data_IF_643442207776
#
_entry.id   IF_643442207776
#
_cell.length_a   1.000
_cell.length_b   1.000
_cell.length_c   1.000
_cell.angle_alpha   90.00
_cell.angle_beta   90.00
_cell.angle_gamma   90.00
#
_symmetry.space_group_name_H-M   'P 1'
#
loop_
_entity.id
_entity.type
_entity.pdbx_description
1 polymer ?
#
# COMPACT_ATOMS: atom_id res chain seq x y z
N UNK A 1 -17.99 2.07 16.20
CA UNK A 1 -17.65 0.88 15.70
C UNK A 1 -17.18 -0.08 16.61
N UNK A 2 -16.86 0.10 17.85
CA UNK A 2 -16.32 -1.24 18.71
C UNK A 2 -17.90 -1.43 19.46
N UNK A 3 -18.70 -0.69 19.98
CA UNK A 3 -19.67 -0.89 20.26
C UNK A 3 -20.86 -1.44 19.63
N UNK A 4 -20.61 -2.27 18.61
CA UNK A 4 -21.62 -2.49 17.48
C UNK A 4 -21.72 -3.82 18.30
N UNK A 5 -22.96 -4.81 18.11
CA UNK A 5 -23.08 -6.05 18.71
C UNK A 5 -22.62 -7.18 17.89
N UNK A 6 -22.17 -8.16 17.73
CA UNK A 6 -23.03 -9.27 17.11
C UNK A 6 -23.72 -9.30 16.10
N UNK A 7 -23.01 -9.75 14.59
CA UNK A 7 -24.04 -9.65 13.77
C UNK A 7 -23.85 -10.86 12.82
N UNK A 8 -24.69 -11.74 12.66
CA UNK A 8 -24.56 -12.52 11.46
C UNK A 8 -24.93 -12.39 9.92
N UNK A 9 -23.98 -12.46 9.26
CA UNK A 9 -23.83 -12.13 7.84
C UNK A 9 -23.63 -13.18 6.86
N UNK A 10 -25.26 -13.48 6.45
CA UNK A 10 -25.04 -15.15 5.48
C UNK A 10 -24.73 -14.36 4.76
N UNK A 11 -23.57 -15.50 3.66
CA UNK A 11 -22.68 -15.54 2.43
C UNK A 11 -23.46 -16.26 1.56
N UNK A 12 -23.55 -16.41 0.59
CA UNK A 12 -23.82 -17.18 -0.28
C UNK A 12 -23.02 -17.44 -1.74
N UNK A 13 -22.22 -17.94 -1.98
CA UNK A 13 -21.04 -18.73 -2.39
C UNK A 13 -21.36 -19.53 -3.64
N UNK A 14 -21.08 -19.53 -4.48
CA UNK A 14 -21.61 -20.33 -5.83
C UNK A 14 -20.50 -21.94 -5.64
N UNK A 15 -21.08 -22.43 -5.30
CA UNK A 15 -20.32 -23.90 -5.18
C UNK A 15 -19.84 -23.74 -6.36
N UNK A 16 -18.33 -23.87 -6.90
CA UNK A 16 -17.63 -24.81 -7.90
C UNK A 16 -17.26 -25.96 -7.82
N UNK A 17 -18.20 -26.15 -9.20
CA UNK A 17 -17.98 -27.60 -9.44
C UNK A 17 -17.04 -28.54 -9.80
N UNK A 18 -16.54 -29.79 -8.88
CA UNK A 18 -15.47 -30.42 -9.39
C UNK A 18 -15.25 -30.70 -10.58
N UNK A 19 -15.13 -30.03 -11.57
CA UNK A 19 -15.31 -29.96 -13.20
C UNK A 19 -14.14 -29.32 -14.02
N UNK A 20 -13.10 -29.82 -13.90
CA UNK A 20 -11.61 -29.80 -14.77
C UNK A 20 -11.63 -30.90 -15.89
N UNK A 21 -12.12 -31.58 -16.12
CA UNK A 21 -12.29 -32.71 -17.01
C UNK A 21 -13.87 -33.52 -17.22
N UNK A 22 -14.96 -33.62 -18.59
CA UNK A 22 -15.07 -34.83 -18.87
C UNK A 22 -16.59 -35.22 -18.31
N UNK A 23 -17.41 -33.36 -17.93
CA UNK A 23 -18.99 -34.34 -17.60
C UNK A 23 -19.80 -33.77 -18.78
N UNK A 24 -20.90 -33.98 -19.14
CA UNK A 24 -21.36 -33.91 -20.51
C UNK A 24 -22.32 -32.85 -20.34
N UNK A 25 -22.36 -32.06 -21.41
CA UNK A 25 -22.95 -30.47 -21.31
C UNK A 25 -24.86 -30.43 -20.63
N UNK A 26 -25.66 -31.50 -20.92
CA UNK A 26 -26.27 -32.04 -20.68
C UNK A 26 -27.26 -32.16 -19.53
N UNK A 27 -26.25 -32.45 -18.61
CA UNK A 27 -26.68 -32.85 -17.27
C UNK A 27 -27.78 -31.97 -16.31
N UNK A 28 -29.03 -32.49 -16.39
CA UNK A 28 -29.80 -31.79 -15.49
C UNK A 28 -29.78 -31.68 -14.21
N UNK A 29 -28.57 -32.79 -13.47
CA UNK A 29 -28.49 -32.41 -12.03
C UNK A 29 -27.23 -31.73 -11.58
N UNK A 30 -26.86 -30.99 -12.88
CA UNK A 30 -25.51 -29.60 -12.46
C UNK A 30 -26.65 -28.61 -12.13
N UNK A 31 -27.74 -28.28 -11.85
CA UNK A 31 -28.42 -26.72 -11.37
C UNK A 31 -26.83 -26.34 -10.97
N UNK A 32 -27.13 -24.83 -10.92
CA UNK A 32 -26.70 -23.95 -9.75
C UNK A 32 -26.67 -24.05 -8.47
N UNK A 33 -25.71 -24.47 -7.87
CA UNK A 33 -26.20 -24.52 -6.15
C UNK A 33 -24.97 -23.80 -5.45
N UNK A 34 -26.10 -22.67 -4.89
CA UNK A 34 -25.24 -21.69 -4.17
C UNK A 34 -25.21 -22.24 -2.28
N UNK A 35 -24.08 -22.68 -1.96
CA UNK A 35 -24.03 -22.87 -0.61
C UNK A 35 -23.95 -21.30 0.32
N UNK A 36 -25.15 -21.45 1.25
CA UNK A 36 -25.29 -20.34 2.32
C UNK A 36 -24.02 -20.31 3.51
N UNK A 37 -23.60 -19.46 3.77
CA UNK A 37 -22.55 -19.57 4.89
C UNK A 37 -22.60 -18.73 6.06
N UNK A 38 -22.98 -18.86 6.89
CA UNK A 38 -23.37 -17.83 8.09
C UNK A 38 -21.90 -17.67 8.85
N UNK A 39 -21.74 -16.30 8.55
CA UNK A 39 -20.42 -15.37 9.30
C UNK A 39 -20.72 -14.95 10.37
N UNK A 40 -20.21 -15.10 11.50
CA UNK A 40 -20.31 -14.76 12.67
C UNK A 40 -19.02 -13.16 12.80
N UNK A 41 -19.84 -11.86 12.48
CA UNK A 41 -19.11 -10.58 12.95
C UNK A 41 -18.48 -10.17 14.05
N UNK A 42 -17.68 -10.14 14.60
CA UNK A 42 -17.43 -10.10 15.53
C UNK A 42 -16.09 -8.73 15.72
N UNK A 43 -17.01 -7.30 16.07
CA UNK A 43 -16.62 -6.20 15.65
C UNK A 43 -15.30 -5.58 16.56
N UNK A 44 -14.69 -6.17 17.31
CA UNK A 44 -13.84 -6.21 18.47
C UNK A 44 -12.64 -6.91 17.77
N UNK A 45 -12.86 -8.21 17.85
CA UNK A 45 -11.86 -8.98 17.11
C UNK A 45 -11.36 -9.09 15.74
N UNK A 46 -12.55 -8.51 15.08
CA UNK A 46 -11.93 -7.67 13.65
C UNK A 46 -11.08 -6.17 13.87
N UNK A 47 -11.68 -5.62 14.54
CA UNK A 47 -10.50 -4.08 15.00
C UNK A 47 -9.30 -4.58 15.44
N UNK A 48 -9.25 -5.64 16.52
CA UNK A 48 -7.83 -5.99 16.77
C UNK A 48 -7.18 -6.92 15.72
N UNK A 49 -7.50 -7.40 14.86
CA UNK A 49 -6.87 -7.80 13.64
C UNK A 49 -6.47 -6.42 12.61
N UNK A 50 -7.35 -5.87 12.40
CA UNK A 50 -6.95 -4.62 12.00
C UNK A 50 -6.08 -3.80 12.23
N UNK A 51 -5.92 -3.43 13.41
CA UNK A 51 -4.82 -3.21 14.34
C UNK A 51 -2.85 -3.81 14.39
N UNK A 52 -3.57 -5.33 14.13
CA UNK A 52 -2.17 -6.34 14.28
C UNK A 52 -1.30 -5.38 12.70
N UNK A 53 -2.45 -5.66 11.54
CA UNK A 53 -2.36 -5.60 9.87
C UNK A 53 -1.39 -4.33 10.45
N UNK A 54 -2.19 -3.48 10.82
CA UNK A 54 -1.71 -1.74 10.73
C UNK A 54 -0.06 -1.77 11.63
N UNK A 55 -0.35 -2.40 12.53
CA UNK A 55 1.15 -2.08 13.03
C UNK A 55 1.94 -3.07 12.21
N UNK A 56 2.01 -4.24 11.88
CA UNK A 56 2.67 -4.85 10.86
C UNK A 56 3.39 -3.83 9.96
N UNK A 57 2.51 -3.46 9.30
CA UNK A 57 3.00 -2.55 8.01
C UNK A 57 3.63 -1.01 8.14
N UNK A 58 3.46 -0.63 9.17
CA UNK A 58 3.89 0.22 10.23
C UNK A 58 5.56 -0.07 10.14
N UNK A 59 5.61 -1.11 11.23
CA UNK A 59 7.15 -1.13 11.21
C UNK A 59 7.75 -1.81 10.16
N UNK A 60 7.19 -2.25 9.03
CA UNK A 60 8.25 -2.33 7.73
C UNK A 60 8.29 -1.51 6.91
N UNK A 61 7.22 -0.65 7.00
CA UNK A 61 7.09 0.92 6.38
C UNK A 61 8.40 1.72 6.86
N UNK A 62 8.48 1.73 7.96
CA UNK A 62 9.74 2.76 9.03
C UNK A 62 10.86 2.02 8.48
N UNK A 63 11.43 0.52 7.83
CA UNK A 63 12.29 0.04 7.30
C UNK A 63 12.49 0.65 6.00
N UNK A 64 11.36 0.31 5.30
CA UNK A 64 11.26 0.70 3.88
C UNK A 64 11.32 2.28 3.19
N UNK A 65 10.80 2.98 4.16
CA UNK A 65 11.47 4.45 4.08
C UNK A 65 12.96 4.68 4.22
N UNK A 66 13.53 4.37 4.74
CA UNK A 66 14.59 3.89 4.24
C UNK A 66 15.77 3.62 3.24
N UNK A 67 14.87 2.50 2.61
CA UNK A 67 15.39 2.32 1.41
C UNK A 67 14.96 3.28 0.75
N UNK A 68 14.06 3.92 0.77
CA UNK A 68 13.50 5.13 0.15
C UNK A 68 14.54 6.11 0.03
N UNK A 69 15.40 6.50 1.60
CA UNK A 69 15.57 7.45 0.96
C UNK A 69 17.21 7.49 0.79
N UNK A 70 17.97 6.10 0.75
CA UNK A 70 19.06 5.50 0.05
C UNK A 70 19.23 5.37 -1.92
N UNK A 71 17.89 5.37 -2.06
CA UNK A 71 17.59 4.99 -3.49
C UNK A 71 17.78 6.53 -3.87
N UNK A 72 17.03 7.29 -3.29
CA UNK A 72 17.11 8.99 -3.33
C UNK A 72 18.12 9.22 -3.66
N UNK A 73 19.37 8.99 -2.79
CA UNK A 73 20.43 9.56 -3.21
C UNK A 73 21.39 8.72 -4.34
N UNK A 74 21.23 7.82 -4.47
CA UNK A 74 21.69 6.69 -6.15
C UNK A 74 21.57 7.46 -7.35
N UNK A 75 20.02 8.00 -7.31
CA UNK A 75 19.50 8.38 -8.72
C UNK A 75 19.73 9.03 -9.24
N UNK A 76 20.17 10.24 -9.56
CA UNK A 76 21.14 10.89 -10.33
C UNK A 76 22.60 10.18 -10.63
N UNK A 77 23.18 9.94 -9.98
CA UNK A 77 24.49 9.42 -10.02
C UNK A 77 24.02 8.08 -10.92
N UNK A 78 23.00 7.22 -10.62
CA UNK A 78 22.86 6.60 -11.48
C UNK A 78 22.83 6.81 -13.33
N UNK A 79 22.09 7.84 -13.03
CA UNK A 79 21.64 8.66 -14.32
C UNK A 79 22.49 8.97 -15.54
N UNK A 80 23.49 9.43 -14.62
CA UNK A 80 24.80 10.08 -15.27
C UNK A 80 25.97 9.18 -15.69
N UNK A 81 25.64 8.12 -15.10
CA UNK A 81 27.30 7.28 -15.06
C UNK A 81 26.65 6.24 -16.13
N UNK A 82 24.71 6.06 -16.50
CA UNK A 82 24.46 5.51 -17.75
C UNK A 82 24.48 6.99 -18.65
N UNK A 83 24.72 8.08 -18.87
CA UNK A 83 25.23 8.82 -20.02
C UNK A 83 26.17 8.69 -20.44
N UNK A 84 27.44 8.62 -18.98
CA UNK A 84 28.99 8.81 -19.80
C UNK A 84 28.62 7.38 -20.39
N UNK A 85 28.64 6.17 -20.12
CA UNK A 85 28.62 5.05 -20.67
C UNK A 85 28.22 4.53 -21.98
N UNK A 86 26.39 5.53 -22.22
CA UNK A 86 26.63 6.06 -23.31
C UNK A 86 27.73 6.23 -25.46
N UNK A 87 27.99 7.53 -24.35
CA UNK A 87 28.91 8.21 -25.39
C UNK A 87 30.01 7.71 -25.36
N UNK A 88 30.57 7.24 -24.54
CA UNK A 88 31.43 5.99 -24.42
C UNK A 88 31.96 5.28 -25.67
N UNK A 89 30.53 4.51 -25.85
CA UNK A 89 30.23 3.15 -27.04
C UNK A 89 30.04 4.22 -28.17
N UNK A 90 29.46 5.16 -28.10
CA UNK A 90 29.08 5.46 -29.20
C UNK A 90 30.21 6.49 -29.64
N UNK A 91 31.42 6.63 -29.47
CA UNK A 91 32.70 7.35 -29.54
C UNK A 91 33.74 6.25 -30.06
N UNK A 92 33.38 4.84 -29.55
CA UNK A 92 33.94 3.55 -29.76
C UNK A 92 33.81 2.84 -31.29
N UNK A 93 34.33 3.53 -32.49
CA UNK A 93 33.96 3.12 -33.88
C UNK A 93 34.89 1.39 -34.04
N UNK A 94 34.05 0.50 -33.58
CA UNK A 94 34.27 -0.75 -34.14
C UNK A 94 32.78 -1.23 -34.56
N UNK A 95 32.31 -0.81 -35.31
CA UNK A 95 31.29 -1.89 -35.96
C UNK A 95 31.44 -3.26 -36.27
N UNK A 96 30.77 -3.93 -35.30
CA UNK A 96 30.35 -5.53 -34.95
C UNK A 96 29.39 -5.96 -34.39
N UNK A 97 28.00 -5.96 -34.87
CA UNK A 97 27.05 -6.77 -34.13
C UNK A 97 26.88 -7.45 -33.00
N UNK A 98 26.33 -7.20 -31.86
CA UNK A 98 25.63 -7.51 -31.03
C UNK A 98 24.05 -6.50 -30.63
N UNK A 99 23.05 -6.50 -31.33
CA UNK A 99 21.87 -6.03 -31.09
C UNK A 99 21.54 -7.04 -30.30
N UNK A 100 20.38 -6.17 -29.49
CA UNK A 100 19.39 -6.85 -28.24
C UNK A 100 20.60 -6.83 -27.01
N UNK A 101 20.14 -5.52 -26.06
CA UNK A 101 19.97 -5.54 -24.55
C UNK A 101 20.07 -4.61 -24.12
N UNK A 102 20.72 -3.36 -24.63
CA UNK A 102 21.10 -2.32 -23.77
C UNK A 102 20.33 -1.41 -23.74
N UNK A 103 19.42 -1.02 -23.88
CA UNK A 103 18.40 0.26 -24.40
C UNK A 103 17.19 -0.08 -23.25
N UNK A 104 16.86 -1.37 -22.47
CA UNK A 104 15.76 -1.56 -21.49
C UNK A 104 15.55 -1.72 -20.17
N UNK A 105 16.91 -1.12 -19.71
CA UNK A 105 16.96 -1.53 -18.22
C UNK A 105 17.35 0.51 -17.83
N UNK A 106 15.77 0.92 -18.04
CA UNK A 106 15.60 2.23 -17.31
C UNK A 106 15.63 2.57 -15.88
N UNK A 107 16.86 3.02 -15.94
CA UNK A 107 17.16 3.02 -13.95
C UNK A 107 16.96 2.34 -12.97
N UNK A 108 17.61 0.83 -13.45
CA UNK A 108 17.70 -0.26 -12.82
C UNK A 108 16.97 -0.69 -11.46
N UNK A 109 15.77 -0.20 -11.53
CA UNK A 109 14.71 -0.07 -10.58
C UNK A 109 15.34 -0.29 -9.06
N UNK A 110 16.19 0.53 -8.67
CA UNK A 110 17.43 0.34 -7.95
C UNK A 110 16.36 0.17 -6.35
N UNK A 111 15.57 1.18 -6.20
CA UNK A 111 14.72 0.73 -5.16
C UNK A 111 14.56 -0.60 -4.57
N UNK A 112 13.90 -1.55 -5.36
CA UNK A 112 13.61 -2.34 -5.32
C UNK A 112 14.55 -3.91 -4.98
N UNK A 113 15.82 -3.55 -6.26
CA UNK A 113 16.99 -3.93 -5.70
C UNK A 113 17.79 -4.07 -4.46
N UNK A 114 17.71 -2.71 -4.14
CA UNK A 114 18.05 -2.56 -2.90
C UNK A 114 17.23 -2.42 -1.49
N UNK A 115 15.84 -3.21 -1.79
CA UNK A 115 14.69 -4.21 -1.11
C UNK A 115 15.24 -5.48 -0.88
N UNK A 116 15.66 -5.87 -1.98
CA UNK A 116 15.87 -7.36 -2.24
C UNK A 116 17.33 -7.79 -1.76
N UNK A 117 18.27 -6.92 -1.88
CA UNK A 117 19.67 -7.62 -2.07
C UNK A 117 20.11 -7.16 0.13
N UNK A 118 19.61 -6.27 0.36
CA UNK A 118 19.86 -5.70 1.67
C UNK A 118 19.30 -6.91 2.76
N UNK A 119 19.55 -7.88 3.16
CA UNK A 119 19.45 -8.85 4.27
C UNK A 119 19.57 -8.10 5.40
N UNK A 120 20.17 -6.54 6.24
CA UNK A 120 20.34 -5.57 6.63
C UNK A 120 18.43 -5.21 6.79
N UNK A 121 17.82 -5.04 5.59
CA UNK A 121 16.40 -4.38 5.68
C UNK A 121 15.36 -5.62 5.77
N UNK A 122 15.77 -6.85 5.52
CA UNK A 122 15.14 -8.53 5.84
C UNK A 122 14.67 -8.72 7.51
N UNK A 123 13.23 -8.18 7.85
CA UNK A 123 13.18 -8.88 9.37
C UNK A 123 12.98 -10.37 8.79
N UNK A 124 13.25 -10.81 9.87
CA UNK A 124 13.57 -12.57 9.95
C UNK A 124 11.98 -13.18 9.53
N UNK A 125 10.74 -12.10 9.59
CA UNK A 125 9.38 -12.57 8.96
C UNK A 125 8.63 -10.98 8.87
N UNK A 126 9.20 -10.65 7.02
CA UNK A 126 8.11 -9.77 6.60
C UNK A 126 6.90 -10.74 5.91
N UNK A 127 6.03 -9.50 5.74
CA UNK A 127 4.65 -10.01 5.49
C UNK A 127 5.13 -10.40 3.76
N UNK A 128 3.91 -11.01 3.31
CA UNK A 128 3.64 -12.02 2.06
C UNK A 128 3.85 -11.07 0.76
N UNK A 129 2.99 -9.33 1.35
CA UNK A 129 3.00 -8.37 0.60
C UNK A 129 3.76 -7.33 0.48
N UNK A 130 5.01 -7.53 1.16
CA UNK A 130 6.21 -6.34 1.36
C UNK A 130 6.61 -5.88 0.12
N UNK A 131 6.68 -6.60 -0.62
CA UNK A 131 7.20 -6.01 -1.99
C UNK A 131 5.85 -5.30 -2.85
N UNK A 132 5.00 -5.39 -3.11
CA UNK A 132 3.72 -5.10 -2.90
C UNK A 132 3.52 -3.35 -2.29
N UNK A 133 3.47 -3.41 -1.14
CA UNK A 133 3.46 -2.26 -0.22
C UNK A 133 4.69 -1.20 -0.29
N UNK A 134 5.92 -1.79 -1.07
CA UNK A 134 6.98 -1.27 -0.51
C UNK A 134 6.45 -0.10 -2.19
N UNK A 135 6.41 -0.74 -3.23
CA UNK A 135 6.30 -0.19 -4.57
C UNK A 135 5.05 1.01 -4.42
N UNK A 136 4.30 0.64 -3.82
CA UNK A 136 3.02 1.64 -3.50
C UNK A 136 3.50 2.40 -2.37
N UNK A 137 4.18 2.28 -1.47
CA UNK A 137 4.74 3.64 -1.00
C UNK A 137 5.62 4.23 -1.65
N UNK A 138 6.67 3.31 -2.69
CA UNK A 138 7.60 4.38 -3.13
C UNK A 138 6.70 5.13 -4.17
N UNK A 139 5.79 4.89 -4.83
CA UNK A 139 5.14 5.55 -5.85
C UNK A 139 3.76 6.66 -5.02
N UNK A 140 3.49 6.36 -3.98
CA UNK A 140 2.80 7.35 -3.16
C UNK A 140 3.58 8.82 -2.45
N UNK A 141 5.14 8.54 -1.94
CA UNK A 141 6.20 9.40 -1.78
C UNK A 141 6.83 10.11 -3.08
N UNK A 142 6.54 9.62 -3.92
CA UNK A 142 7.21 10.54 -5.60
C UNK A 142 5.68 11.36 -5.84
N UNK A 143 4.68 10.85 -5.94
CA UNK A 143 3.20 11.47 -6.10
C UNK A 143 2.97 12.83 -5.24
N UNK A 144 3.00 12.45 -3.52
CA UNK A 144 3.18 13.08 -2.75
C UNK A 144 4.00 14.53 -2.68
N UNK A 145 5.27 13.92 -3.20
CA UNK A 145 6.62 15.25 -3.68
C UNK A 145 6.35 16.15 -4.39
N UNK A 146 5.67 15.50 -6.07
CA UNK A 146 4.87 16.22 -6.90
C UNK A 146 4.05 17.07 -6.72
N UNK A 147 2.82 17.26 -5.80
CA UNK A 147 1.55 17.50 -5.02
C UNK A 147 2.94 19.00 -4.20
N UNK A 148 3.63 18.70 -3.49
CA UNK A 148 3.74 19.37 -2.39
C UNK A 148 4.61 20.47 -3.30
N UNK A 149 5.47 20.18 -4.24
CA UNK A 149 6.08 21.03 -5.47
C UNK A 149 5.03 22.02 -6.22
N UNK A 150 4.17 21.25 -6.72
CA UNK A 150 3.24 22.29 -7.73
C UNK A 150 2.23 23.44 -6.22
N UNK A 151 2.10 23.09 -5.16
CA UNK A 151 1.64 24.21 -4.05
C UNK A 151 2.29 25.15 -3.81
N UNK A 152 3.88 24.64 -2.96
CA UNK A 152 4.78 25.24 -3.23
C UNK A 152 4.82 26.83 -4.46
N UNK A 153 5.17 26.13 -5.27
CA UNK A 153 5.34 27.03 -6.89
C UNK A 153 3.69 28.27 -6.37
N UNK A 154 2.80 27.40 -6.60
CA UNK A 154 1.38 28.28 -6.32
C UNK A 154 1.55 29.34 -5.32
N UNK A 155 2.18 29.28 -4.21
CA UNK A 155 2.44 30.11 -2.81
C UNK A 155 3.63 30.94 -2.88
N UNK A 156 4.44 30.62 -4.25
CA UNK A 156 5.63 31.51 -4.39
C UNK A 156 5.50 32.57 -5.20
N UNK A 157 4.65 32.60 -6.08
CA UNK A 157 4.46 33.38 -7.00
C UNK A 157 4.57 33.40 -8.56
N UNK A 158 4.75 34.14 -9.19
CA UNK A 158 4.64 34.32 -10.97
C UNK A 158 5.96 34.03 -11.26
N UNK A 159 6.99 33.82 -10.09
CA UNK A 159 8.50 33.29 -10.55
C UNK A 159 8.67 32.11 -11.04
N UNK A 160 8.01 31.14 -11.02
CA UNK A 160 7.97 29.93 -11.30
C UNK A 160 6.69 28.73 -11.37
N UNK A 161 6.22 30.22 -12.88
CA UNK A 161 4.96 29.77 -13.33
C UNK A 161 4.99 28.84 -14.77
N UNK A 162 6.08 29.00 -15.50
CA UNK A 162 6.27 28.23 -16.71
C UNK A 162 6.39 26.98 -16.28
N UNK A 163 8.01 26.88 -14.97
CA UNK A 163 8.36 25.63 -14.67
C UNK A 163 6.93 24.54 -13.86
N UNK A 164 6.28 25.25 -12.90
CA UNK A 164 5.08 25.02 -12.37
C UNK A 164 3.90 24.58 -13.61
N UNK A 165 3.48 25.34 -14.55
CA UNK A 165 3.10 24.84 -15.61
C UNK A 165 3.55 23.59 -16.24
N UNK A 166 4.25 23.54 -16.99
CA UNK A 166 5.38 22.68 -17.33
C UNK A 166 5.17 20.87 -16.51
N UNK A 167 5.44 20.95 -15.02
CA UNK A 167 6.05 20.41 -13.96
C UNK A 167 4.03 19.63 -14.24
N UNK A 168 3.28 20.50 -14.00
CA UNK A 168 1.65 19.85 -13.72
C UNK A 168 1.11 19.14 -15.26
N UNK A 169 1.62 19.89 -16.15
CA UNK A 169 0.93 19.13 -17.66
C UNK A 169 1.80 17.73 -17.79
N UNK A 170 3.10 17.29 -17.40
CA UNK A 170 3.89 16.28 -17.32
C UNK A 170 3.36 15.45 -16.44
N UNK A 171 2.92 15.56 -15.38
CA UNK A 171 2.06 14.70 -14.24
C UNK A 171 1.12 14.44 -14.57
N UNK A 172 0.00 15.49 -15.25
CA UNK A 172 -1.35 14.93 -15.08
C UNK A 172 -1.48 13.93 -16.51
N UNK A 173 -0.70 14.68 -17.51
CA UNK A 173 -0.42 13.58 -19.01
C UNK A 173 -0.21 12.29 -18.53
N UNK A 174 0.27 11.89 -17.88
CA UNK A 174 1.35 10.64 -17.14
C UNK A 174 0.61 9.83 -15.90
N UNK A 175 -0.35 10.43 -15.66
CA UNK A 175 -0.90 10.01 -14.13
C UNK A 175 -1.14 8.56 -14.10
N UNK A 176 -2.33 8.41 -15.25
CA UNK A 176 -2.99 6.99 -15.45
C UNK A 176 -2.03 5.74 -16.02
N UNK A 177 -0.59 6.61 -16.39
CA UNK A 177 0.05 5.58 -16.92
C UNK A 177 0.99 5.62 -15.96
N UNK A 178 1.38 5.99 -15.00
CA UNK A 178 2.68 5.55 -13.97
C UNK A 178 1.71 5.46 -12.54
N UNK A 179 0.64 5.84 -12.54
CA UNK A 179 0.59 6.41 -11.06
C UNK A 179 -1.40 5.37 -10.68
N UNK A 180 -1.93 5.20 -11.77
CA UNK A 180 -3.54 4.54 -11.45
C UNK A 180 -3.37 3.13 -12.06
N UNK A 181 -4.00 2.67 -11.39
CA UNK A 181 -4.62 1.15 -11.81
C UNK A 181 -3.45 0.08 -11.01
N UNK A 182 -3.81 -1.24 -11.75
CA UNK A 182 -2.61 -2.33 -11.87
C UNK A 182 -1.43 -2.17 -12.55
N UNK A 183 -0.72 -1.70 -11.53
CA UNK A 183 0.92 -1.51 -12.40
C UNK A 183 1.82 -2.25 -12.25
N UNK A 184 2.90 -2.67 -13.08
CA UNK A 184 3.86 -3.19 -13.02
C UNK A 184 4.56 -2.62 -11.78
N UNK A 185 5.24 -3.05 -10.96
CA UNK A 185 6.96 -2.72 -10.20
C UNK A 185 7.17 -1.47 -10.92
N UNK A 186 8.19 -0.79 -10.25
CA UNK A 186 9.15 0.41 -10.79
C UNK A 186 8.37 1.93 -11.13
N UNK A 187 7.26 2.26 -11.43
CA UNK A 187 6.42 3.06 -12.19
C UNK A 187 7.01 4.50 -11.60
N UNK A 188 7.38 4.85 -10.46
CA UNK A 188 7.97 5.96 -9.75
C UNK A 188 9.16 6.02 -10.73
N UNK A 189 10.52 5.35 -10.69
CA UNK A 189 11.20 5.19 -11.72
C UNK A 189 11.38 5.68 -12.59
N UNK A 190 10.30 4.82 -13.71
CA UNK A 190 10.01 5.29 -14.63
C UNK A 190 9.63 6.31 -15.16
N UNK A 191 8.50 6.90 -14.02
CA UNK A 191 8.10 8.29 -14.49
C UNK A 191 9.21 9.66 -14.14
N UNK A 192 10.18 9.44 -13.31
CA UNK A 192 11.72 10.24 -13.37
C UNK A 192 12.67 10.13 -14.23
N UNK A 193 12.88 8.71 -14.79
CA UNK A 193 13.51 8.76 -16.13
C UNK A 193 12.95 8.69 -17.68
N UNK A 194 11.49 9.05 -17.91
CA UNK A 194 11.43 9.89 -18.81
C UNK A 194 11.23 11.25 -18.83
N UNK A 195 11.26 12.38 -17.50
CA UNK A 195 10.89 13.06 -17.16
C UNK A 195 12.79 13.92 -17.40
N UNK A 196 13.90 12.71 -17.05
CA UNK A 196 14.91 13.32 -17.22
C UNK A 196 15.39 13.29 -18.89
N UNK A 197 14.81 12.57 -20.02
CA UNK A 197 14.97 12.07 -21.23
C UNK A 197 13.99 13.48 -21.62
N UNK A 198 13.44 14.05 -20.89
CA UNK A 198 12.78 15.18 -21.95
C UNK A 198 13.82 16.47 -22.07
N UNK A 199 13.63 16.93 -23.13
CA UNK A 199 14.71 18.11 -23.65
C UNK A 199 14.49 19.34 -23.17
N UNK A 200 15.28 20.10 -22.75
CA UNK A 200 14.86 21.30 -22.34
C UNK A 200 14.33 22.35 -23.56
N UNK A 201 13.41 23.17 -23.22
CA UNK A 201 12.68 24.11 -24.48
C UNK A 201 12.24 25.36 -23.68
N UNK A 202 11.63 25.79 -24.68
CA UNK A 202 11.13 27.33 -24.11
C UNK A 202 9.51 27.13 -24.53
N UNK A 203 8.97 27.15 -23.31
CA UNK A 203 7.89 26.92 -23.15
C UNK A 203 6.97 28.21 -23.15
N UNK A 204 5.75 28.68 -23.44
CA UNK A 204 4.63 30.02 -23.27
C UNK A 204 3.27 28.92 -22.70
N UNK A 205 3.28 29.90 -21.53
CA UNK A 205 1.94 30.14 -21.18
C UNK A 205 0.64 30.91 -21.69
N UNK A 206 -0.34 30.15 -21.11
CA UNK A 206 -1.71 31.05 -21.42
C UNK A 206 -1.49 32.24 -21.59
N UNK A 207 -0.81 33.01 -20.67
CA UNK A 207 -0.62 33.97 -19.85
C UNK A 207 0.25 35.07 -20.64
N UNK A 208 0.65 34.56 -21.72
CA UNK A 208 1.67 35.15 -22.56
C UNK A 208 3.18 35.15 -22.13
N UNK A 209 3.07 34.30 -20.79
CA UNK A 209 4.99 34.48 -20.30
C UNK A 209 5.86 33.37 -20.93
N UNK A 210 6.48 33.60 -21.03
CA UNK A 210 7.67 32.49 -21.63
C UNK A 210 8.85 32.07 -20.71
N UNK A 211 9.45 30.90 -20.78
CA UNK A 211 10.41 30.82 -20.02
C UNK A 211 10.87 29.30 -20.48
N UNK A 212 12.12 29.43 -19.97
CA UNK A 212 13.07 28.06 -20.14
C UNK A 212 12.28 26.97 -19.20
N UNK A 213 11.81 25.97 -19.64
CA UNK A 213 12.05 24.39 -18.97
C UNK A 213 13.18 23.87 -18.62
N UNK A 214 13.23 23.38 -17.33
CA UNK A 214 14.25 22.23 -16.71
C UNK A 214 13.93 20.66 -16.37
N UNK A 215 14.32 20.17 -16.98
CA UNK A 215 13.45 18.95 -16.72
C UNK A 215 14.64 18.17 -15.99
N UNK A 216 15.81 18.64 -15.87
CA UNK A 216 16.33 17.99 -14.70
C UNK A 216 16.16 18.70 -13.76
N UNK A 217 16.32 20.27 -13.36
CA UNK A 217 15.84 20.78 -11.91
C UNK A 217 14.91 20.28 -11.60
N UNK A 218 13.13 19.91 -12.45
CA UNK A 218 12.09 19.42 -12.17
C UNK A 218 12.27 18.03 -11.21
N UNK A 219 13.09 16.82 -11.65
CA UNK A 219 13.89 15.69 -11.07
C UNK A 219 14.27 16.17 -9.94
N UNK A 220 14.95 16.61 -9.97
CA UNK A 220 16.21 17.36 -8.45
C UNK A 220 15.16 17.45 -6.98
N UNK A 221 14.08 18.21 -7.66
CA UNK A 221 13.55 19.15 -6.90
C UNK A 221 12.33 17.72 -6.63
N UNK A 222 11.81 17.17 -7.57
CA UNK A 222 11.17 15.96 -7.07
C UNK A 222 11.78 15.23 -5.53
N UNK A 223 13.30 14.54 -6.14
CA UNK A 223 13.74 13.14 -5.15
C UNK A 223 13.93 14.31 -3.97
N UNK A 224 14.33 15.55 -3.80
CA UNK A 224 14.43 16.50 -2.61
C UNK A 224 13.23 16.46 -1.90
N UNK A 225 12.01 16.55 -2.59
CA UNK A 225 10.80 16.76 -1.91
C UNK A 225 10.68 15.35 -1.09
N UNK A 226 10.91 14.36 -2.10
CA UNK A 226 10.58 13.13 -1.62
C UNK A 226 11.53 12.27 -0.64
N UNK A 227 12.18 12.89 -0.40
CA UNK A 227 13.42 12.92 0.90
C UNK A 227 12.50 13.59 2.13
N UNK A 228 12.21 14.77 1.63
CA UNK A 228 11.09 15.33 2.80
C UNK A 228 9.85 14.54 3.59
N UNK A 229 8.68 14.24 2.10
CA UNK A 229 8.32 13.29 2.18
C UNK A 229 8.19 11.73 3.46
N UNK A 230 9.32 11.26 2.81
CA UNK A 230 9.98 9.88 3.20
C UNK A 230 10.55 10.21 4.93
N UNK A 231 10.95 11.01 4.97
CA UNK A 231 11.35 11.21 6.27
C UNK A 231 9.98 11.76 7.54
N UNK A 232 9.49 12.24 6.69
CA UNK A 232 8.14 12.60 7.21
C UNK A 232 7.06 11.43 8.12
N UNK A 233 6.84 10.77 7.22
CA UNK A 233 6.28 9.89 6.68
C UNK A 233 6.85 8.49 7.76
N UNK A 234 7.77 8.74 7.98
CA UNK A 234 8.86 7.39 8.68
C UNK A 234 8.68 7.74 10.35
N UNK A 235 8.77 8.89 10.67
CA UNK A 235 8.03 9.62 11.73
C UNK A 235 7.14 8.95 12.28
N UNK A 236 5.82 9.22 11.26
CA UNK A 236 4.54 9.26 11.66
C UNK A 236 4.36 7.69 11.68
N UNK A 237 5.35 7.15 11.09
CA UNK A 237 4.97 5.63 11.26
C UNK A 237 5.36 5.27 12.49
N UNK A 238 6.47 5.65 12.87
CA UNK A 238 7.01 5.02 13.78
C UNK A 238 5.97 5.21 15.45
N UNK A 239 5.29 6.19 15.20
CA UNK A 239 4.18 6.46 16.35
C UNK A 239 2.75 5.93 16.27
N UNK A 240 2.64 5.05 14.92
CA UNK A 240 1.50 4.22 14.65
C UNK A 240 0.96 3.19 16.21
N UNK A 241 1.94 2.77 16.51
CA UNK A 241 1.91 1.66 17.93
C UNK A 241 0.66 2.39 19.31
N UNK A 242 1.59 3.71 19.30
CA UNK A 242 1.30 5.06 20.38
C UNK A 242 -0.35 5.23 20.62
N UNK A 243 -0.63 5.74 18.59
CA UNK A 243 -2.30 6.12 18.35
C UNK A 243 -3.38 4.88 18.78
N UNK A 244 -2.99 3.25 18.33
CA UNK A 244 -3.57 2.09 19.38
C UNK A 244 -4.22 2.13 20.36
N UNK A 245 -3.11 2.87 21.17
CA UNK A 245 -3.54 2.62 22.78
C UNK A 245 -4.69 2.59 23.32
N UNK A 246 -5.08 4.11 23.00
CA UNK A 246 -6.87 4.44 22.92
C UNK A 246 -7.52 3.23 22.80
N UNK A 247 -7.76 2.55 21.19
CA UNK A 247 -8.18 1.79 20.49
C UNK A 247 -8.37 0.24 21.43
N UNK A 248 -6.92 -0.04 21.56
CA UNK A 248 -6.53 -1.12 22.91
C UNK A 248 -7.65 -0.78 23.93
N UNK A 249 -7.76 -0.03 24.79
CA UNK A 249 -7.72 0.47 25.86
C UNK A 249 -9.56 0.06 25.89
N UNK A 250 -10.13 0.82 24.81
CA UNK A 250 -11.70 0.53 24.49
C UNK A 250 -11.96 -0.90 24.18
N UNK A 251 -11.69 -1.62 23.23
CA UNK A 251 -11.25 -2.71 22.73
C UNK A 251 -11.52 -3.66 24.14
N UNK A 252 -10.39 -3.55 25.18
CA UNK A 252 -10.35 -4.23 26.56
C UNK A 252 -11.50 -4.20 27.49
N UNK A 253 -12.02 -2.76 27.89
CA UNK A 253 -13.16 -2.35 28.47
C UNK A 253 -14.27 -3.32 27.86
N UNK A 254 -14.76 -3.57 26.85
CA UNK A 254 -15.29 -3.73 26.05
C UNK A 254 -15.57 -5.35 26.11
N UNK A 255 -14.45 -5.80 25.77
CA UNK A 255 -14.35 -7.53 26.43
C UNK A 255 -14.65 -8.05 28.13
N UNK A 256 -14.21 -6.48 29.06
CA UNK A 256 -14.28 -7.24 30.61
C UNK A 256 -15.93 -6.91 30.49
N UNK A 257 -16.59 -5.94 29.86
CA UNK A 257 -17.93 -6.05 30.17
C UNK A 257 -18.76 -7.21 30.17
N UNK A 258 -18.11 -7.99 28.61
CA UNK A 258 -18.86 -8.58 27.95
C UNK A 258 -18.72 -10.20 28.38
N UNK A 259 -17.53 -10.45 29.06
CA UNK A 259 -17.44 -11.55 30.14
C UNK A 259 -17.78 -10.59 31.57
N UNK A 260 -18.04 -10.21 32.13
CA UNK A 260 -18.41 -9.68 33.71
C UNK A 260 -20.20 -10.08 33.79
N UNK A 261 -20.70 -9.91 32.18
CA UNK A 261 -22.12 -9.48 32.18
C UNK A 261 -22.97 -11.20 32.07
N UNK A 262 -22.12 -11.72 31.53
CA UNK A 262 -22.80 -13.25 31.07
C UNK A 262 -22.90 -14.42 32.66
N UNK A 263 -22.30 -13.62 33.65
CA UNK A 263 -22.20 -14.35 34.61
C UNK A 263 -23.37 -14.44 36.08
N UNK A 264 -24.36 -13.33 35.25
CA UNK A 264 -25.36 -12.89 36.17
C UNK A 264 -26.40 -13.54 35.89
N UNK A 265 -27.14 -13.77 34.60
CA UNK A 265 -27.89 -14.16 34.00
C UNK A 265 -28.14 -15.97 33.96
N UNK A 266 -27.08 -16.45 34.59
CA UNK A 266 -26.97 -18.47 34.55
C UNK A 266 -27.51 -18.79 35.97
N UNK A 267 -27.78 -18.28 37.10
CA UNK A 267 -28.25 -18.44 38.44
C UNK A 267 -29.67 -17.89 38.66
N UNK A 268 -30.84 -17.55 37.75
CA UNK A 268 -32.05 -17.88 38.04
C UNK A 268 -33.09 -18.69 37.69
N UNK A 269 -33.47 -19.70 38.36
CA UNK A 269 -34.46 -20.81 38.93
C UNK A 269 -34.76 -21.81 38.69
N UNK A 270 -33.79 -22.79 39.43
CA UNK A 270 -34.06 -23.97 40.23
C UNK A 270 -34.62 -23.96 41.12
N UNK A 271 -35.42 -23.33 41.77
CA UNK A 271 -36.14 -24.03 42.92
C UNK A 271 -37.00 -24.97 42.73
N UNK A 272 -36.64 -26.48 43.19
CA UNK A 272 -37.02 -27.29 43.42
C UNK A 272 -38.33 -27.18 44.11
N UNK A 273 -39.53 -27.16 43.92
CA UNK A 273 -40.34 -27.79 44.56
C UNK A 273 -40.37 -29.49 45.07
N UNK A 274 -39.52 -29.65 45.92
CA UNK A 274 -39.63 -30.83 46.28
C UNK A 274 -41.17 -31.76 47.92
N UNK A 275 -41.94 -31.92 47.00
CA UNK A 275 -43.46 -31.98 47.81
C UNK A 275 -43.37 -33.32 47.73
N UNK A 276 -43.20 -33.21 49.82
CA UNK A 276 -42.65 -34.71 50.52
C UNK A 276 -44.41 -35.47 50.38
N UNK A 277 -44.72 -36.49 49.74
CA UNK A 277 -45.57 -37.65 50.35
C UNK A 277 -45.56 -38.34 51.33
N UNK A 278 -45.82 -38.16 52.57
CA UNK A 278 -45.40 -39.35 53.68
C UNK A 278 -46.32 -40.34 53.25
N UNK A 279 -46.12 -41.86 52.78
CA UNK A 279 -46.64 -42.43 52.87
C UNK A 279 -46.90 -43.79 54.26
N UNK A 280 -47.81 -43.69 55.10
CA UNK A 280 -48.38 -44.12 56.25
C UNK A 280 -48.13 -45.72 56.00
N UNK A 281 -47.20 -46.74 56.05
CA UNK A 281 -47.32 -48.23 56.33
C UNK A 281 -47.79 -48.35 57.38
N UNK A 282 -48.87 -48.90 57.65
CA UNK A 282 -49.23 -49.38 59.07
C UNK A 282 -49.24 -51.39 58.81
N UNK A 283 -48.86 -52.01 59.69
CA UNK A 283 -48.76 -53.60 59.50
C UNK A 283 -49.62 -54.06 60.68
N UNK A 284 -50.48 -55.04 60.16
CA UNK A 284 -51.14 -56.02 60.65
C UNK A 284 -50.85 -57.47 60.45
#
# INVERSE_FOLDING_TARGET
MISRPKSTMIVSAKRRGRGHGGWSKNNPYLAERWVEIPIDIYPASLASRILTVREQISTEWVQDLDVVLAANDLILDSYFAKIQMERERDGGNTGEAIGARATDIAFERTAIHLMNDNTRFQPTASSPFRRGNFDLLYNLCTQAAIHRILRQQRTNGEEMEVSSVFLRNFYVDRAEEYFDGDLPYGRADDFIDELLQTAPAVLRTNDGKTGFIDPLGAAESIIRMRNEVAMEWKETMARVQEDHTGIRQALLTDSMQYWGGEGEEGISSGSGDDDGGAGNLSFQ
#
